data_IF_099423466235
#
_entry.id   IF_099423466235
#
_cell.length_a   1.000
_cell.length_b   1.000
_cell.length_c   1.000
_cell.angle_alpha   90.00
_cell.angle_beta   90.00
_cell.angle_gamma   90.00
#
_symmetry.space_group_name_H-M   'P 1'
#
loop_
_entity.id
_entity.type
_entity.pdbx_description
1 polymer ?
#
# COMPACT_ATOMS: atom_id res chain seq x y z
N UNK A 1 -27.64 13.90 10.78
CA UNK A 1 -27.07 13.93 12.13
C UNK A 1 -25.98 14.97 12.34
N UNK A 2 -26.44 15.96 12.76
CA UNK A 2 -25.13 17.10 12.41
C UNK A 2 -24.18 16.79 13.60
N UNK A 3 -22.75 16.61 12.94
CA UNK A 3 -21.86 16.77 13.94
C UNK A 3 -21.92 18.64 14.68
N UNK A 4 -21.33 18.48 15.26
CA UNK A 4 -20.74 19.20 16.49
C UNK A 4 -19.57 19.53 16.20
N UNK A 5 -19.11 21.08 15.31
CA UNK A 5 -17.72 21.59 15.89
C UNK A 5 -17.25 21.70 17.19
N UNK A 6 -15.99 21.53 17.11
CA UNK A 6 -15.33 21.96 18.38
C UNK A 6 -14.99 23.38 18.59
N UNK A 7 -14.31 23.59 19.92
CA UNK A 7 -14.56 25.02 20.08
C UNK A 7 -13.31 25.46 20.08
N UNK A 8 -12.84 26.57 19.38
CA UNK A 8 -11.69 27.56 19.37
C UNK A 8 -11.09 27.65 20.43
N UNK A 9 -9.75 26.79 20.88
CA UNK A 9 -8.77 27.11 21.59
C UNK A 9 -8.17 27.91 21.38
N UNK A 10 -7.21 28.79 22.07
CA UNK A 10 -6.54 30.15 21.78
C UNK A 10 -5.04 30.01 21.96
N UNK A 11 -4.34 29.79 20.51
CA UNK A 11 -2.84 29.08 20.40
C UNK A 11 -2.32 30.52 20.86
N UNK A 12 -1.60 30.55 22.02
CA UNK A 12 -0.52 31.61 22.02
C UNK A 12 0.89 31.63 21.40
N UNK A 13 1.06 32.37 21.02
CA UNK A 13 2.56 31.87 20.24
C UNK A 13 3.34 31.87 21.62
N UNK A 14 4.27 31.21 20.94
CA UNK A 14 5.49 30.94 21.28
C UNK A 14 6.79 31.23 20.44
N UNK A 15 7.22 32.35 19.69
CA UNK A 15 8.06 32.52 19.41
C UNK A 15 9.51 32.50 20.14
N UNK A 16 10.32 31.23 19.58
CA UNK A 16 11.57 31.32 19.05
C UNK A 16 12.61 30.68 18.87
N UNK A 17 13.69 30.61 18.31
CA UNK A 17 14.92 29.20 17.86
C UNK A 17 15.11 29.30 16.08
N UNK A 18 15.38 30.14 15.48
CA UNK A 18 15.94 30.28 14.55
C UNK A 18 17.60 29.35 14.56
N UNK A 19 17.82 28.25 14.50
CA UNK A 19 19.32 27.48 13.85
C UNK A 19 18.81 26.90 12.68
N UNK A 20 19.68 27.25 11.71
CA UNK A 20 19.96 27.11 10.65
C UNK A 20 21.09 25.78 10.83
N UNK A 21 20.79 24.57 9.99
CA UNK A 21 22.24 23.40 9.73
C UNK A 21 21.81 22.80 8.35
N UNK A 22 22.64 23.65 7.89
CA UNK A 22 22.86 22.65 6.21
C UNK A 22 23.63 21.95 6.47
N UNK A 23 23.21 20.55 6.42
CA UNK A 23 24.22 19.57 5.78
C UNK A 23 23.62 18.74 4.72
N UNK A 24 24.75 19.32 4.02
CA UNK A 24 25.15 19.11 2.75
C UNK A 24 26.45 17.45 2.63
N UNK A 25 25.29 16.76 1.95
CA UNK A 25 25.64 14.77 2.46
C UNK A 25 26.60 14.79 0.61
N UNK A 26 27.91 15.14 1.36
CA UNK A 26 28.31 14.72 0.11
C UNK A 26 28.72 13.21 0.26
N UNK A 27 28.91 12.70 -1.21
CA UNK A 27 28.62 11.35 -1.24
C UNK A 27 30.30 11.24 -2.22
N UNK A 28 31.56 11.05 -1.54
CA UNK A 28 32.44 10.63 -2.35
C UNK A 28 32.27 9.05 -2.80
N UNK A 29 32.13 9.45 -4.30
CA UNK A 29 32.32 7.91 -5.19
C UNK A 29 33.08 6.93 -4.86
N UNK A 30 33.62 5.93 -4.54
CA UNK A 30 34.80 5.17 -4.27
C UNK A 30 35.04 4.17 -5.58
N UNK A 31 36.01 4.42 -6.20
CA UNK A 31 36.59 3.80 -7.11
C UNK A 31 36.65 2.31 -7.45
N UNK A 32 35.39 1.66 -7.42
CA UNK A 32 35.71 0.37 -7.51
C UNK A 32 34.44 -0.05 -8.23
N UNK A 33 34.13 0.88 -10.01
CA UNK A 33 33.15 0.20 -10.63
C UNK A 33 33.75 0.80 -11.61
N UNK A 34 34.81 0.44 -12.33
CA UNK A 34 35.32 0.31 -13.49
C UNK A 34 36.02 -0.71 -14.07
N UNK A 35 35.51 -2.02 -14.06
CA UNK A 35 36.06 -3.22 -14.94
C UNK A 35 34.96 -4.14 -15.70
N UNK A 36 33.80 -4.21 -16.13
CA UNK A 36 32.87 -5.24 -16.57
C UNK A 36 32.82 -5.03 -18.47
N UNK A 37 33.56 -5.01 -18.69
CA UNK A 37 33.92 -4.67 -20.74
C UNK A 37 34.04 -5.92 -21.04
N UNK A 38 31.91 -5.47 -21.65
CA UNK A 38 31.24 -5.66 -22.69
C UNK A 38 32.10 -6.96 -23.49
N UNK A 39 31.21 -8.49 -23.87
CA UNK A 39 31.64 -9.58 -24.60
C UNK A 39 29.93 -9.45 -25.11
N UNK A 40 30.36 -8.80 -26.46
CA UNK A 40 28.60 -8.96 -27.23
C UNK A 40 29.52 -9.72 -28.23
N UNK A 41 28.65 -10.81 -28.44
CA UNK A 41 29.12 -12.41 -29.78
C UNK A 41 28.58 -11.09 -30.72
N UNK A 42 29.46 -12.02 -32.08
CA UNK A 42 29.48 -11.47 -33.57
C UNK A 42 28.02 -11.56 -34.24
N UNK A 43 27.24 -10.43 -34.27
CA UNK A 43 25.99 -10.33 -35.16
C UNK A 43 26.23 -10.95 -36.57
N UNK A 44 25.37 -12.21 -36.77
CA UNK A 44 25.04 -13.15 -38.40
C UNK A 44 25.06 -11.85 -39.20
N UNK A 45 25.60 -12.11 -40.35
CA UNK A 45 25.05 -11.27 -41.69
C UNK A 45 23.49 -11.27 -42.16
N UNK A 46 23.15 -10.22 -42.29
CA UNK A 46 21.85 -10.80 -42.57
C UNK A 46 21.74 -10.60 -43.66
N UNK A 47 20.79 -11.50 -44.92
CA UNK A 47 20.72 -11.67 -46.14
C UNK A 47 20.18 -10.53 -46.80
N UNK A 48 20.42 -9.96 -47.71
CA UNK A 48 19.63 -9.18 -48.70
C UNK A 48 18.02 -8.74 -49.19
N UNK A 49 17.88 -8.16 -48.54
CA UNK A 49 16.11 -7.88 -48.93
C UNK A 49 16.38 -7.82 -50.29
N UNK A 50 15.15 -8.57 -50.92
CA UNK A 50 14.40 -8.33 -52.58
C UNK A 50 13.59 -7.13 -52.29
N UNK A 51 13.98 -6.29 -53.11
CA UNK A 51 12.78 -4.94 -53.21
C UNK A 51 11.29 -5.40 -53.44
N UNK A 52 10.65 -4.90 -52.62
CA UNK A 52 9.07 -5.20 -53.04
C UNK A 52 8.68 -4.21 -54.05
N UNK A 53 8.00 -3.81 -54.64
CA UNK A 53 6.98 -3.38 -55.65
C UNK A 53 6.35 -2.87 -54.77
N UNK A 54 6.11 -1.12 -55.28
CA UNK A 54 5.25 -0.35 -54.79
C UNK A 54 3.93 -0.12 -54.96
N UNK A 55 2.58 -0.31 -54.54
CA UNK A 55 1.60 -0.65 -55.08
C UNK A 55 0.92 1.18 -55.73
N UNK A 56 -0.27 1.06 -56.48
CA UNK A 56 -0.20 2.44 -56.85
C UNK A 56 -0.85 3.29 -56.44
N UNK A 57 -0.52 4.22 -56.04
CA UNK A 57 -1.25 6.22 -55.76
C UNK A 57 -2.83 5.97 -56.35
N UNK A 58 -3.14 5.81 -54.76
CA UNK A 58 -4.82 5.87 -54.79
C UNK A 58 -5.36 7.46 -55.03
N UNK A 59 -6.26 7.96 -55.51
CA UNK A 59 -6.81 9.13 -55.64
C UNK A 59 -6.88 10.03 -54.30
N UNK A 60 -6.77 11.29 -54.73
CA UNK A 60 -6.45 12.28 -53.34
C UNK A 60 -8.09 11.84 -52.96
N UNK A 61 -8.49 11.48 -51.54
CA UNK A 61 -9.12 11.57 -50.51
C UNK A 61 -8.69 12.97 -49.94
N UNK A 62 -9.87 14.01 -50.06
CA UNK A 62 -9.96 14.76 -49.53
C UNK A 62 -9.88 14.54 -48.11
N UNK A 63 -9.14 14.17 -47.37
CA UNK A 63 -9.08 14.18 -45.84
C UNK A 63 -9.75 15.49 -44.83
N UNK A 64 -10.89 16.22 -44.93
CA UNK A 64 -11.76 16.32 -43.87
C UNK A 64 -11.18 16.24 -42.45
N UNK A 65 -9.84 17.09 -42.45
CA UNK A 65 -8.99 17.06 -40.71
C UNK A 65 -10.06 16.99 -39.58
N UNK A 66 -10.19 16.01 -39.08
CA UNK A 66 -10.89 15.12 -38.40
C UNK A 66 -10.60 16.43 -36.85
N UNK A 67 -11.31 16.68 -36.12
CA UNK A 67 -10.40 17.72 -34.59
C UNK A 67 -9.81 16.80 -34.08
N UNK A 68 -8.53 17.51 -34.18
CA UNK A 68 -7.02 16.39 -33.18
C UNK A 68 -7.17 15.89 -31.89
N UNK A 69 -7.75 14.78 -32.06
CA UNK A 69 -7.39 13.95 -31.09
C UNK A 69 -7.56 13.83 -29.39
N UNK A 70 -8.07 15.37 -29.15
CA UNK A 70 -8.31 15.81 -27.88
C UNK A 70 -9.44 15.75 -27.31
N UNK A 71 -10.65 15.11 -28.11
CA UNK A 71 -12.01 14.96 -27.76
C UNK A 71 -12.27 13.59 -26.96
N UNK A 72 -11.98 14.32 -25.32
CA UNK A 72 -12.34 13.05 -24.45
C UNK A 72 -11.07 13.23 -23.47
N UNK A 73 -10.58 14.87 -23.85
CA UNK A 73 -9.41 14.86 -22.42
C UNK A 73 -10.43 15.53 -21.54
N UNK A 74 -10.34 15.32 -19.84
CA UNK A 74 -10.58 15.68 -19.15
C UNK A 74 -9.67 16.96 -18.46
N UNK A 75 -9.87 18.03 -18.13
CA UNK A 75 -8.78 18.69 -17.14
C UNK A 75 -8.79 18.52 -15.69
N UNK A 76 -8.00 18.08 -15.10
CA UNK A 76 -8.35 17.92 -13.34
C UNK A 76 -7.41 19.04 -12.44
N UNK A 77 -8.00 20.06 -11.96
CA UNK A 77 -7.38 20.78 -11.37
C UNK A 77 -7.11 20.70 -9.64
N UNK A 78 -6.54 20.93 -9.75
CA UNK A 78 -5.98 20.57 -8.15
C UNK A 78 -5.52 21.32 -7.23
N UNK A 79 -5.76 21.69 -6.27
CA UNK A 79 -5.31 22.49 -4.99
C UNK A 79 -5.89 23.91 -5.07
N UNK A 80 -5.36 24.85 -4.10
CA UNK A 80 -5.79 25.92 -4.09
C UNK A 80 -4.49 26.94 -3.96
N UNK A 81 -4.57 28.31 -4.63
CA UNK A 81 -3.76 29.16 -4.98
C UNK A 81 -2.51 28.77 -5.42
N UNK A 82 -1.28 29.09 -4.68
CA UNK A 82 -0.18 28.99 -5.83
C UNK A 82 0.21 27.61 -6.14
N UNK A 83 -0.21 26.60 -4.94
CA UNK A 83 0.18 25.12 -5.23
C UNK A 83 -0.60 24.75 -6.37
N UNK A 84 -1.53 25.62 -7.03
CA UNK A 84 -2.50 24.81 -7.84
C UNK A 84 -1.96 24.11 -8.91
N UNK A 85 -2.36 22.53 -9.29
CA UNK A 85 -1.56 22.36 -10.55
C UNK A 85 -2.97 21.65 -11.10
N UNK A 86 -2.76 21.58 -12.54
CA UNK A 86 -3.70 20.98 -13.72
C UNK A 86 -2.94 20.20 -14.11
N UNK A 87 -4.07 18.77 -14.33
CA UNK A 87 -3.73 17.60 -14.72
C UNK A 87 -4.35 17.61 -16.35
N UNK A 88 -4.14 16.38 -17.23
CA UNK A 88 -5.04 16.01 -18.44
C UNK A 88 -5.10 15.03 -18.61
N UNK A 89 -6.54 14.22 -18.36
CA UNK A 89 -6.66 12.74 -18.41
C UNK A 89 -7.48 12.28 -19.60
N UNK A 90 -7.67 11.09 -19.85
CA UNK A 90 -8.52 10.28 -20.69
C UNK A 90 -9.78 10.14 -19.97
N UNK A 91 -10.87 10.87 -20.39
CA UNK A 91 -12.13 10.98 -19.62
C UNK A 91 -12.47 9.32 -19.81
N UNK A 92 -12.62 8.16 -20.82
CA UNK A 92 -12.48 6.92 -20.72
C UNK A 92 -11.79 6.37 -19.21
N UNK A 93 -10.75 6.55 -19.11
CA UNK A 93 -9.78 6.08 -18.22
C UNK A 93 -10.29 6.63 -17.04
N UNK A 94 -10.80 7.75 -17.09
CA UNK A 94 -11.11 8.01 -15.77
C UNK A 94 -13.02 7.50 -15.36
N UNK A 95 -13.49 7.49 -15.80
CA UNK A 95 -14.41 6.75 -15.94
C UNK A 95 -14.76 5.37 -15.32
N UNK A 96 -14.04 4.82 -16.29
CA UNK A 96 -13.58 3.05 -16.33
C UNK A 96 -13.09 2.62 -14.84
N UNK A 97 -12.25 3.55 -14.51
CA UNK A 97 -11.16 3.25 -13.38
C UNK A 97 -11.94 3.72 -11.81
N UNK A 98 -12.51 4.66 -11.78
CA UNK A 98 -13.72 5.43 -10.77
C UNK A 98 -14.77 5.73 -11.06
N UNK A 99 -15.28 5.21 -9.57
CA UNK A 99 -16.93 5.63 -9.57
C UNK A 99 -17.20 7.06 -9.18
N UNK A 100 -16.68 8.08 -8.80
CA UNK A 100 -16.18 9.29 -8.25
C UNK A 100 -16.19 9.91 -9.83
N UNK A 101 -15.24 9.64 -10.75
CA UNK A 101 -15.19 10.42 -11.95
C UNK A 101 -16.38 9.79 -12.89
N UNK A 102 -16.89 8.63 -12.77
CA UNK A 102 -17.90 8.60 -13.69
C UNK A 102 -19.31 9.20 -13.05
N UNK A 103 -19.49 9.61 -11.89
CA UNK A 103 -20.33 10.43 -11.72
C UNK A 103 -20.32 11.83 -11.59
N UNK A 104 -18.88 12.05 -11.71
CA UNK A 104 -18.76 13.88 -11.85
C UNK A 104 -18.97 14.01 -13.62
N UNK A 105 -18.79 12.58 -14.49
CA UNK A 105 -18.42 13.43 -15.81
C UNK A 105 -20.03 12.55 -16.60
N UNK A 106 -20.63 11.28 -15.67
CA UNK A 106 -21.62 11.71 -16.27
C UNK A 106 -23.06 11.85 -16.02
N UNK A 107 -23.13 12.27 -15.20
CA UNK A 107 -24.13 13.12 -14.33
C UNK A 107 -24.69 14.25 -14.82
N UNK A 108 -24.54 14.87 -15.84
CA UNK A 108 -25.09 16.25 -16.89
C UNK A 108 -24.41 17.06 -16.07
N UNK A 109 -23.88 17.24 -14.70
CA UNK A 109 -23.03 17.78 -13.83
C UNK A 109 -22.94 19.27 -14.46
N UNK A 110 -21.63 20.51 -13.68
CA UNK A 110 -21.01 21.41 -14.75
C UNK A 110 -19.98 20.74 -15.07
N UNK A 111 -19.55 20.08 -14.06
CA UNK A 111 -17.68 19.34 -14.60
C UNK A 111 -17.90 18.16 -15.87
N UNK A 112 -19.13 17.90 -16.13
CA UNK A 112 -19.48 16.80 -17.20
C UNK A 112 -19.11 17.88 -18.88
N UNK A 113 -20.03 19.27 -18.20
CA UNK A 113 -19.95 20.18 -19.35
C UNK A 113 -19.44 20.63 -19.79
N UNK A 114 -17.99 20.98 -18.76
CA UNK A 114 -17.40 22.10 -19.04
C UNK A 114 -15.82 21.14 -19.46
N UNK A 115 -16.09 20.11 -19.18
CA UNK A 115 -14.62 18.76 -19.13
C UNK A 115 -13.69 19.04 -18.27
N UNK A 116 -13.71 19.68 -17.02
CA UNK A 116 -13.34 20.04 -16.17
C UNK A 116 -13.68 19.76 -14.60
N UNK A 117 -12.86 18.95 -13.76
CA UNK A 117 -12.52 18.89 -12.57
C UNK A 117 -12.46 19.45 -11.50
N UNK A 118 -12.66 20.26 -10.65
CA UNK A 118 -11.98 20.89 -9.40
C UNK A 118 -11.62 20.40 -7.98
N UNK A 119 -10.54 19.90 -7.66
CA UNK A 119 -10.23 19.26 -6.28
C UNK A 119 -9.48 19.79 -5.67
N UNK A 120 -10.34 21.05 -4.61
CA UNK A 120 -9.23 21.83 -4.16
C UNK A 120 -8.56 21.41 -2.57
N UNK A 121 -9.07 20.66 -2.08
CA UNK A 121 -9.43 19.62 -1.19
C UNK A 121 -8.21 18.91 -1.08
N UNK A 122 -7.55 18.59 -2.20
CA UNK A 122 -6.62 17.60 -2.60
C UNK A 122 -4.92 18.34 -3.01
N UNK A 123 -4.06 17.08 -2.65
CA UNK A 123 -2.89 17.50 -2.74
C UNK A 123 -2.27 17.64 -4.29
N UNK A 124 -1.44 18.08 -5.11
CA UNK A 124 -1.08 17.30 -6.39
C UNK A 124 -0.03 15.73 -6.45
N UNK A 125 0.68 15.55 -5.71
CA UNK A 125 1.22 14.65 -5.44
C UNK A 125 0.46 13.49 -5.18
N UNK A 126 -0.99 13.57 -4.57
CA UNK A 126 -1.47 12.47 -4.35
C UNK A 126 -2.19 12.12 -5.27
N UNK A 127 -2.90 13.09 -6.45
CA UNK A 127 -3.40 12.95 -7.54
C UNK A 127 -2.82 12.26 -8.77
N UNK A 128 -1.50 12.90 -8.49
CA UNK A 128 -0.31 12.32 -9.72
C UNK A 128 -0.46 10.67 -9.32
N UNK A 129 -0.42 10.60 -7.72
CA UNK A 129 -0.37 9.20 -7.34
C UNK A 129 -1.40 8.53 -8.25
N UNK A 130 -2.60 8.86 -7.84
CA UNK A 130 -3.75 7.98 -8.64
C UNK A 130 -3.79 7.78 -9.72
N UNK A 131 -3.24 8.92 -10.55
CA UNK A 131 -3.74 9.11 -11.95
C UNK A 131 -2.39 8.08 -12.42
N UNK A 132 -1.26 7.94 -11.97
CA UNK A 132 -0.08 7.13 -12.39
C UNK A 132 -0.53 5.69 -12.44
N UNK A 133 -1.41 5.34 -10.57
CA UNK A 133 -2.30 4.25 -11.10
C UNK A 133 -2.91 3.70 -11.71
N UNK A 134 -3.94 4.54 -12.13
CA UNK A 134 -5.01 4.36 -13.43
C UNK A 134 -4.22 3.93 -14.47
N UNK A 135 -3.42 4.52 -14.73
CA UNK A 135 -2.87 4.60 -16.70
C UNK A 135 -2.46 2.95 -16.44
N UNK A 136 -1.18 2.80 -15.17
CA UNK A 136 -0.62 1.30 -15.01
C UNK A 136 -0.81 0.64 -13.73
N UNK A 137 -1.48 -0.24 -13.49
CA UNK A 137 -1.97 -0.68 -12.57
C UNK A 137 -0.57 -1.58 -12.03
N UNK A 138 -0.44 -1.38 -10.51
CA UNK A 138 0.71 -1.37 -9.83
C UNK A 138 0.89 -2.83 -10.30
N UNK A 139 1.68 -3.41 -10.87
CA UNK A 139 1.79 -4.85 -10.92
C UNK A 139 2.09 -5.83 -9.57
N UNK A 140 1.30 -6.42 -8.77
CA UNK A 140 1.46 -7.44 -7.66
C UNK A 140 2.37 -8.73 -8.03
N UNK A 141 3.57 -7.76 -7.47
CA UNK A 141 5.25 -8.88 -7.72
C UNK A 141 4.64 -9.87 -6.59
N UNK A 142 3.86 -10.94 -7.02
CA UNK A 142 3.64 -12.32 -6.56
C UNK A 142 4.93 -12.39 -4.93
N UNK A 143 5.30 -12.42 -3.41
CA UNK A 143 5.58 -12.57 -2.62
C UNK A 143 6.90 -13.83 -3.74
N UNK A 144 7.93 -12.89 -2.55
CA UNK A 144 9.41 -13.71 -3.11
C UNK A 144 9.57 -15.03 -2.41
N UNK A 145 8.86 -15.25 -1.53
CA UNK A 145 9.29 -16.48 -0.62
C UNK A 145 8.78 -17.47 -1.32
N UNK A 146 7.55 -17.31 -2.25
CA UNK A 146 6.83 -18.25 -3.27
C UNK A 146 8.15 -18.94 -4.23
N UNK A 147 9.30 -18.49 -4.63
CA UNK A 147 10.36 -18.33 -5.38
C UNK A 147 11.59 -18.39 -5.15
N UNK A 148 11.62 -19.32 -3.33
CA UNK A 148 12.47 -19.57 -3.04
C UNK A 148 14.13 -18.49 -3.10
N UNK A 149 13.25 -17.53 -3.12
CA UNK A 149 14.28 -15.95 -3.24
C UNK A 149 14.63 -15.60 -1.68
N UNK A 150 16.00 -14.90 -1.33
CA UNK A 150 16.19 -13.97 -0.42
C UNK A 150 15.29 -13.57 0.28
N UNK A 151 15.07 -13.13 1.33
CA UNK A 151 14.18 -11.76 1.94
C UNK A 151 14.91 -11.02 1.25
N UNK A 152 14.31 -10.12 0.42
CA UNK A 152 14.95 -8.50 0.15
C UNK A 152 13.66 -7.54 1.09
N UNK A 153 14.05 -7.29 2.39
CA UNK A 153 13.38 -6.29 3.18
C UNK A 153 13.10 -5.25 2.38
N UNK A 154 11.85 -4.64 1.77
CA UNK A 154 10.97 -3.61 1.80
C UNK A 154 11.42 -2.41 2.28
N UNK A 155 11.68 -1.16 2.32
CA UNK A 155 11.71 -0.21 3.09
C UNK A 155 10.59 -0.06 3.70
N UNK A 156 10.73 0.57 4.90
CA UNK A 156 9.37 1.50 6.19
C UNK A 156 8.70 2.24 4.87
N UNK A 157 9.29 3.10 3.86
CA UNK A 157 8.76 4.18 3.55
C UNK A 157 7.65 3.74 2.38
N UNK A 158 8.12 2.30 1.05
CA UNK A 158 7.03 1.86 0.73
C UNK A 158 5.94 1.36 0.98
N UNK A 159 5.68 0.92 2.45
CA UNK A 159 4.70 0.17 3.26
C UNK A 159 3.48 1.74 3.49
N UNK A 160 4.21 3.09 3.74
CA UNK A 160 3.44 4.34 4.27
C UNK A 160 3.03 4.75 2.55
N UNK A 161 3.58 4.60 1.79
CA UNK A 161 3.22 4.83 -0.05
C UNK A 161 1.79 3.85 -0.21
N UNK A 162 1.78 2.94 0.37
CA UNK A 162 1.15 1.94 0.10
C UNK A 162 -0.65 1.92 0.89
N UNK A 163 -0.20 2.53 2.53
CA UNK A 163 -1.15 3.34 2.60
C UNK A 163 -1.94 4.20 2.48
N UNK A 164 -1.21 5.09 2.01
CA UNK A 164 -1.61 6.47 1.47
C UNK A 164 -2.54 6.15 0.21
N UNK A 165 -1.61 5.49 -0.69
CA UNK A 165 -2.22 4.84 -2.09
C UNK A 165 -3.75 3.88 -1.88
N UNK A 166 -4.25 3.47 -0.49
CA UNK A 166 -5.20 3.05 -0.50
C UNK A 166 -5.98 4.06 -0.09
N UNK A 167 -5.71 5.29 0.59
CA UNK A 167 -6.66 6.06 1.48
C UNK A 167 -6.83 7.15 0.16
N UNK A 168 -5.79 7.22 -0.43
CA UNK A 168 -6.69 7.53 -2.14
C UNK A 168 -7.61 7.07 -2.72
N UNK A 169 -7.21 6.02 -3.34
CA UNK A 169 -8.44 4.74 -3.75
C UNK A 169 -9.41 4.66 -3.31
N UNK A 170 -9.41 4.98 -1.84
CA UNK A 170 -11.45 4.93 -0.91
C UNK A 170 -11.71 5.90 -1.90
N UNK A 171 -10.79 7.43 -1.33
CA UNK A 171 -11.71 8.72 -1.36
C UNK A 171 -12.29 8.35 -2.86
N UNK A 172 -11.75 7.98 -3.79
CA UNK A 172 -11.97 8.38 -5.30
C UNK A 172 -12.79 7.02 -5.81
N UNK A 173 -13.16 6.09 -5.02
CA UNK A 173 -13.92 4.82 -5.52
C UNK A 173 -13.17 3.54 -6.13
N UNK A 174 -11.96 3.71 -6.29
CA UNK A 174 -11.13 3.05 -7.13
C UNK A 174 -10.87 1.57 -6.49
N UNK A 175 -11.55 0.67 -7.01
CA UNK A 175 -12.12 -0.83 -6.44
C UNK A 175 -10.37 -1.48 -6.67
N UNK A 176 -10.61 -1.26 -8.09
CA UNK A 176 -9.37 -1.70 -8.65
C UNK A 176 -8.01 -1.40 -8.25
N UNK A 177 -7.91 -0.05 -7.89
CA UNK A 177 -6.37 0.41 -6.66
C UNK A 177 -6.68 -0.06 -5.47
N UNK A 178 -7.75 -0.18 -4.90
CA UNK A 178 -7.68 -0.75 -3.64
C UNK A 178 -7.56 -2.05 -3.36
N UNK A 179 -7.46 -2.55 -4.23
CA UNK A 179 -7.25 -4.40 -4.32
C UNK A 179 -6.29 -4.62 -4.49
N UNK A 180 -5.82 -4.09 -5.51
CA UNK A 180 -3.88 -4.18 -5.77
C UNK A 180 -2.72 -3.39 -4.64
N UNK A 181 -3.60 -2.73 -3.59
CA UNK A 181 -3.04 -2.26 -2.56
C UNK A 181 -3.22 -3.04 -1.62
N UNK A 182 -4.05 -3.37 -1.10
CA UNK A 182 -4.41 -4.70 -0.01
C UNK A 182 -3.57 -6.05 -0.57
N UNK A 183 -3.54 -6.45 -1.70
CA UNK A 183 -2.28 -7.27 -1.85
C UNK A 183 -1.46 -7.13 -2.16
N UNK A 184 -0.80 -6.24 -2.39
CA UNK A 184 0.81 -5.60 -1.92
C UNK A 184 1.27 -5.43 -0.54
N UNK A 185 -0.09 -5.00 0.09
CA UNK A 185 0.72 -4.66 1.70
C UNK A 185 0.41 -6.23 2.32
N UNK A 186 -0.33 -6.81 2.21
CA UNK A 186 -0.22 -8.75 2.37
C UNK A 186 0.60 -9.42 1.96
N UNK A 187 1.39 -8.89 1.05
CA UNK A 187 2.88 -9.72 0.34
C UNK A 187 3.59 -9.29 1.76
N UNK A 188 3.68 -7.15 1.66
CA UNK A 188 4.52 -6.60 2.66
C UNK A 188 4.80 -7.38 3.97
N UNK A 189 3.55 -7.71 4.40
CA UNK A 189 3.18 -8.32 5.68
C UNK A 189 4.00 -9.55 5.87
N UNK A 190 3.89 -10.47 5.05
CA UNK A 190 4.25 -12.10 4.66
C UNK A 190 5.59 -11.56 5.20
N UNK A 191 6.39 -11.43 4.04
CA UNK A 191 8.20 -10.69 4.18
C UNK A 191 8.28 -10.00 5.34
N UNK A 192 7.82 -9.12 6.06
CA UNK A 192 8.45 -8.48 6.74
C UNK A 192 8.11 -8.17 8.40
N UNK A 193 6.71 -8.95 8.43
CA UNK A 193 5.40 -8.85 9.13
C UNK A 193 5.12 -8.13 9.89
N UNK A 194 3.62 -8.17 10.63
CA UNK A 194 3.08 -7.14 10.96
C UNK A 194 2.41 -6.40 12.13
N UNK A 195 3.65 -5.38 12.54
CA UNK A 195 3.50 -4.70 13.68
C UNK A 195 2.13 -4.47 14.43
N UNK A 196 2.14 -3.88 15.78
CA UNK A 196 0.99 -3.71 16.29
C UNK A 196 0.33 -2.56 15.83
N UNK A 197 1.38 -1.73 15.31
CA UNK A 197 1.49 -0.19 15.24
C UNK A 197 0.65 -0.05 13.55
N UNK A 198 0.84 -0.89 12.91
CA UNK A 198 0.56 -1.69 11.66
C UNK A 198 -1.25 -1.28 11.59
N UNK A 199 -1.58 -2.83 12.56
CA UNK A 199 -2.56 -2.56 12.55
C UNK A 199 -3.41 -1.60 13.13
N UNK A 200 -2.99 -1.08 14.54
CA UNK A 200 -3.31 0.08 14.89
C UNK A 200 -3.59 1.64 13.92
N UNK A 201 -2.68 1.51 12.52
CA UNK A 201 -3.21 2.77 12.25
C UNK A 201 -4.23 2.38 11.17
N UNK A 202 -4.49 1.08 10.77
CA UNK A 202 -5.63 0.52 9.78
C UNK A 202 -6.48 0.55 10.89
N UNK A 203 -6.95 0.49 12.05
CA UNK A 203 -7.92 0.46 12.91
C UNK A 203 -8.29 2.33 13.15
N UNK A 204 -7.42 2.78 13.37
CA UNK A 204 -8.05 4.57 13.43
C UNK A 204 -8.14 5.35 12.36
N UNK A 205 -7.62 5.07 10.50
CA UNK A 205 -7.71 5.38 9.35
C UNK A 205 -8.58 4.70 8.40
N UNK A 206 -8.71 3.45 8.73
CA UNK A 206 -9.70 2.74 7.11
C UNK A 206 -11.40 2.70 7.79
N UNK A 207 -12.17 2.39 7.22
CA UNK A 207 -13.42 1.90 7.51
C UNK A 207 -13.89 0.74 8.14
N UNK A 208 -13.88 0.27 8.76
CA UNK A 208 -14.71 -1.08 9.47
C UNK A 208 -15.01 -1.89 8.51
N UNK A 209 -15.72 -1.41 7.55
CA UNK A 209 -16.62 -2.25 6.45
C UNK A 209 -15.46 -2.52 5.30
N UNK A 210 -14.06 -1.71 5.23
CA UNK A 210 -13.63 -1.41 4.29
C UNK A 210 -12.53 -2.86 3.98
N UNK A 211 -12.22 -3.66 2.66
CA UNK A 211 -11.53 -4.67 2.66
C UNK A 211 -10.44 -4.46 3.19
N UNK A 212 -9.76 -3.43 3.28
CA UNK A 212 -8.24 -3.38 3.97
C UNK A 212 -8.61 -3.40 5.65
N UNK A 213 -9.47 -3.07 6.47
CA UNK A 213 -9.52 -3.15 7.67
C UNK A 213 -9.90 -4.58 8.42
N UNK A 214 -10.89 -5.59 6.90
CA UNK A 214 -10.44 -6.76 7.07
C UNK A 214 -9.70 -7.65 6.21
N UNK A 215 -8.52 -7.33 5.72
CA UNK A 215 -7.39 -7.99 5.50
C UNK A 215 -6.23 -7.76 6.48
N UNK A 216 -6.18 -6.73 7.38
CA UNK A 216 -5.45 -6.23 8.44
C UNK A 216 -5.72 -7.45 9.37
N UNK A 217 -6.90 -7.00 9.79
CA UNK A 217 -7.68 -7.94 11.01
C UNK A 217 -7.51 -9.28 10.83
N UNK A 218 -7.79 -10.28 9.86
CA UNK A 218 -8.19 -11.32 9.73
C UNK A 218 -6.30 -11.70 9.50
N UNK A 219 -5.03 -10.88 9.06
CA UNK A 219 -3.88 -11.17 9.27
C UNK A 219 -3.52 -11.33 10.81
N UNK A 220 -3.71 -10.05 11.62
CA UNK A 220 -3.44 -9.85 12.86
C UNK A 220 -4.10 -11.16 13.64
N UNK A 221 -4.83 -11.24 13.31
CA UNK A 221 -5.67 -12.46 14.03
C UNK A 221 -4.83 -13.73 14.69
N UNK A 222 -4.84 -13.87 12.70
CA UNK A 222 -3.65 -15.02 12.41
C UNK A 222 -2.83 -15.20 12.66
N UNK A 223 -2.08 -14.08 12.97
CA UNK A 223 -0.89 -13.80 13.79
C UNK A 223 -0.69 -14.16 14.60
N UNK A 224 -1.26 -13.62 15.99
CA UNK A 224 -1.57 -13.90 16.99
C UNK A 224 -1.97 -15.13 17.70
N UNK A 225 -2.65 -15.97 16.94
CA UNK A 225 -3.16 -17.11 17.03
C UNK A 225 -2.16 -18.24 16.54
N UNK A 226 -1.42 -18.50 15.50
CA UNK A 226 -0.05 -19.15 15.14
C UNK A 226 0.30 -19.46 15.82
N UNK A 227 0.95 -20.64 16.39
CA UNK A 227 1.68 -21.39 16.84
C UNK A 227 2.77 -21.18 16.55
N UNK A 228 3.28 -20.85 14.98
CA UNK A 228 4.00 -20.73 14.35
C UNK A 228 4.90 -19.69 14.73
N UNK A 229 4.57 -18.90 15.57
CA UNK A 229 5.30 -17.46 15.83
C UNK A 229 6.83 -18.17 16.63
N UNK A 230 6.04 -19.13 17.20
CA UNK A 230 8.12 -19.66 18.34
C UNK A 230 8.90 -19.89 16.92
N UNK A 231 8.60 -19.97 15.65
CA UNK A 231 9.98 -20.33 14.40
C UNK A 231 10.38 -18.92 13.77
N UNK A 232 11.24 -17.79 14.85
CA UNK A 232 12.31 -17.16 14.20
C UNK A 232 11.92 -15.76 13.86
N UNK A 233 10.83 -14.99 14.40
CA UNK A 233 11.18 -13.56 14.62
C UNK A 233 10.13 -13.29 16.00
N UNK A 234 9.10 -14.00 16.76
CA UNK A 234 8.82 -13.53 17.60
C UNK A 234 8.55 -14.89 18.84
N UNK A 235 9.32 -15.79 19.21
CA UNK A 235 9.38 -16.22 19.91
C UNK A 235 9.49 -15.91 21.78
N UNK A 236 8.25 -15.53 21.79
CA UNK A 236 7.99 -15.42 23.43
C UNK A 236 7.39 -16.94 23.76
N UNK A 237 7.72 -17.65 24.19
CA UNK A 237 7.95 -17.39 25.79
C UNK A 237 6.13 -17.10 26.49
N UNK A 238 5.31 -17.14 26.05
CA UNK A 238 3.97 -17.46 26.64
C UNK A 238 3.87 -18.20 27.61
N UNK A 239 5.05 -19.39 27.29
CA UNK A 239 4.39 -20.06 28.89
C UNK A 239 5.67 -19.28 30.21
N UNK A 240 6.27 -18.13 29.86
CA UNK A 240 7.17 -17.38 30.94
C UNK A 240 5.85 -16.54 31.32
N UNK A 241 5.26 -15.96 30.29
CA UNK A 241 4.42 -14.50 31.02
C UNK A 241 3.19 -15.07 32.10
N UNK A 242 3.41 -16.52 32.28
CA UNK A 242 2.06 -17.05 33.57
C UNK A 242 2.96 -17.20 34.74
N UNK A 243 4.15 -17.89 34.01
CA UNK A 243 4.94 -18.51 35.30
C UNK A 243 6.41 -17.43 35.57
N UNK A 244 6.69 -16.09 35.17
CA UNK A 244 7.84 -15.96 35.22
C UNK A 244 7.97 -14.73 37.03
N UNK A 245 7.08 -15.80 38.13
CA UNK A 245 7.54 -15.09 39.44
C UNK A 245 8.56 -16.09 39.84
N UNK A 246 8.99 -17.36 39.27
CA UNK A 246 9.42 -18.66 39.64
C UNK A 246 10.76 -19.03 39.21
N UNK A 247 11.26 -18.62 38.65
CA UNK A 247 12.59 -19.07 38.33
C UNK A 247 13.85 -17.54 37.96
N UNK A 248 14.74 -17.99 38.91
CA UNK A 248 15.76 -17.22 39.03
C UNK A 248 17.23 -17.22 37.80
N UNK A 249 17.59 -15.99 37.92
CA UNK A 249 18.52 -15.79 36.17
C UNK A 249 19.98 -16.41 36.92
N UNK A 250 20.34 -17.56 36.98
CA UNK A 250 21.94 -17.82 37.41
C UNK A 250 22.14 -18.95 36.49
N UNK A 251 22.73 -18.39 35.48
CA UNK A 251 23.67 -19.10 34.41
C UNK A 251 24.77 -18.10 33.21
N UNK A 252 25.60 -17.86 33.56
CA UNK A 252 26.01 -16.25 32.97
C UNK A 252 26.96 -16.97 31.59
N UNK A 253 27.38 -18.07 31.12
CA UNK A 253 28.52 -18.50 30.60
C UNK A 253 28.57 -18.56 28.94
N UNK A 254 27.37 -18.54 28.76
CA UNK A 254 26.82 -18.65 27.01
C UNK A 254 27.20 -17.06 26.15
N UNK A 255 26.83 -16.15 26.76
CA UNK A 255 27.09 -14.80 26.25
C UNK A 255 27.89 -14.15 26.26
N UNK A 256 28.33 -13.74 24.78
CA UNK A 256 28.62 -12.51 24.51
C UNK A 256 28.28 -12.05 22.58
N UNK A 257 28.23 -12.89 21.53
CA UNK A 257 27.52 -13.22 20.53
C UNK A 257 26.17 -13.36 20.55
N UNK A 258 25.84 -14.04 21.66
CA UNK A 258 24.16 -14.03 21.38
C UNK A 258 23.55 -13.09 22.34
N UNK A 259 24.12 -12.58 23.47
CA UNK A 259 23.79 -11.26 24.07
C UNK A 259 23.76 -10.19 23.00
N UNK A 260 23.90 -9.75 21.91
CA UNK A 260 24.02 -8.44 20.96
C UNK A 260 22.88 -9.27 20.54
N UNK A 261 22.34 -10.13 19.51
CA UNK A 261 21.32 -10.40 19.07
C UNK A 261 20.37 -10.54 19.96
N UNK A 262 20.08 -11.62 20.85
CA UNK A 262 19.24 -11.10 22.21
C UNK A 262 18.93 -10.20 22.95
N UNK A 263 19.68 -8.50 23.05
CA UNK A 263 19.37 -7.60 23.46
C UNK A 263 18.83 -6.81 22.54
N UNK A 264 18.62 -6.86 20.85
CA UNK A 264 17.89 -5.98 20.05
C UNK A 264 16.37 -6.85 19.88
N UNK A 265 16.67 -8.15 20.07
CA UNK A 265 15.39 -9.01 20.03
C UNK A 265 14.31 -8.63 21.25
N UNK A 266 15.18 -8.96 22.50
CA UNK A 266 14.21 -8.09 23.83
C UNK A 266 14.19 -7.08 23.67
N UNK A 267 14.72 -5.68 23.39
CA UNK A 267 14.07 -4.80 22.91
C UNK A 267 12.48 -4.48 21.82
N UNK A 268 13.00 -4.90 20.54
CA UNK A 268 11.90 -5.13 20.10
C UNK A 268 10.38 -5.23 20.55
N UNK A 269 10.58 -7.04 21.65
CA UNK A 269 9.67 -7.73 21.76
C UNK A 269 8.67 -6.65 23.43
N UNK A 270 9.73 -6.01 24.23
CA UNK A 270 9.22 -5.12 25.02
C UNK A 270 8.36 -3.80 24.26
N UNK A 271 9.39 -3.36 23.13
CA UNK A 271 8.30 -2.18 22.22
C UNK A 271 7.20 -3.06 22.13
N UNK A 272 6.81 -3.69 21.44
CA UNK A 272 5.63 -4.53 20.88
C UNK A 272 4.43 -5.15 22.22
N UNK A 273 5.38 -5.50 23.39
CA UNK A 273 3.94 -5.49 24.25
C UNK A 273 3.38 -4.19 24.63
N UNK A 274 4.33 -3.14 24.83
CA UNK A 274 3.71 -1.81 25.13
C UNK A 274 2.96 -1.52 24.20
N UNK A 275 3.16 -1.36 23.09
CA UNK A 275 1.98 -1.28 21.61
C UNK A 275 0.71 -1.89 21.77
N UNK A 276 0.77 -2.95 21.77
CA UNK A 276 -0.42 -3.97 21.92
C UNK A 276 -1.33 -3.83 23.50
N UNK A 277 -0.69 -3.42 24.49
CA UNK A 277 -0.90 -3.05 25.28
C UNK A 277 -2.23 -1.73 25.14
N UNK A 278 -1.08 -0.77 24.77
CA UNK A 278 -1.66 0.34 24.07
C UNK A 278 -2.96 0.40 23.33
N UNK A 279 -2.93 -1.06 22.52
CA UNK A 279 -4.19 -1.21 21.71
C UNK A 279 -5.43 -1.64 22.76
N UNK A 280 -5.02 -2.91 23.59
CA UNK A 280 -5.77 -3.10 24.30
C UNK A 280 -6.51 -1.99 24.94
N UNK A 281 -6.12 -1.49 26.02
CA UNK A 281 -6.22 -0.03 26.94
C UNK A 281 -6.94 0.81 25.98
N UNK A 282 -6.78 0.98 24.82
CA UNK A 282 -7.91 1.91 24.35
C UNK A 282 -9.31 1.29 23.85
N UNK A 283 -9.45 0.12 23.67
CA UNK A 283 -10.57 -0.38 23.43
C UNK A 283 -10.53 -0.52 21.82
N UNK A 284 -9.11 -0.50 21.28
CA UNK A 284 -9.42 -1.06 19.71
C UNK A 284 -9.62 -2.45 19.63
N UNK A 285 -9.41 -3.08 20.18
CA UNK A 285 -10.02 -4.29 19.85
C UNK A 285 -11.29 -4.50 19.57
N UNK A 286 -11.31 -4.84 18.35
CA UNK A 286 -12.95 -5.08 17.48
C UNK A 286 -13.21 -6.51 18.67
N UNK A 287 -14.50 -7.58 18.64
CA UNK A 287 -15.21 -8.21 18.58
C UNK A 287 -14.84 -8.94 17.54
N UNK A 288 -14.25 -8.40 16.44
CA UNK A 288 -13.83 -8.93 14.99
C UNK A 288 -12.71 -9.71 15.30
N UNK A 289 -11.61 -8.89 16.06
CA UNK A 289 -9.90 -9.13 16.27
C UNK A 289 -10.21 -10.66 17.16
N UNK A 290 -11.06 -10.63 17.98
CA UNK A 290 -10.93 -11.45 19.30
C UNK A 290 -11.39 -12.62 18.48
N UNK A 291 -12.85 -12.83 17.51
CA UNK A 291 -13.20 -13.74 16.77
C UNK A 291 -11.93 -14.46 15.88
N UNK A 292 -11.29 -13.59 14.80
CA UNK A 292 -10.02 -14.24 14.22
C UNK A 292 -8.93 -14.41 15.06
N UNK A 293 -8.88 -14.15 16.13
CA UNK A 293 -7.66 -15.12 16.83
C UNK A 293 -8.36 -16.59 17.54
N UNK A 294 -9.30 -16.62 17.92
CA UNK A 294 -10.44 -17.68 18.22
C UNK A 294 -10.16 -18.73 17.19
N UNK A 295 -10.59 -18.27 15.92
CA UNK A 295 -10.92 -19.05 14.70
C UNK A 295 -9.00 -19.45 14.15
N UNK A 296 -8.20 -19.21 14.37
CA UNK A 296 -6.93 -19.18 14.10
C UNK A 296 -6.53 -20.42 15.16
N UNK A 297 -6.36 -20.21 16.13
CA UNK A 297 -6.31 -21.10 17.43
C UNK A 297 -7.01 -22.79 17.55
N UNK A 298 -8.09 -21.93 16.79
CA UNK A 298 -9.10 -23.59 16.48
C UNK A 298 -8.59 -24.67 15.08
N UNK A 299 -7.78 -24.35 14.77
CA UNK A 299 -7.03 -25.03 13.81
C UNK A 299 -7.68 -24.88 12.50
N UNK A 300 -8.58 -23.38 12.15
CA UNK A 300 -9.03 -22.44 10.64
C UNK A 300 -7.61 -22.32 9.97
N UNK A 301 -7.43 -23.00 9.09
CA UNK A 301 -6.24 -23.26 8.02
C UNK A 301 -6.91 -21.62 6.57
N UNK A 302 -6.86 -20.50 7.71
CA UNK A 302 -7.41 -19.33 7.00
C UNK A 302 -6.12 -18.90 6.14
N UNK A 303 -4.42 -18.89 6.97
CA UNK A 303 -3.63 -18.49 6.02
C UNK A 303 -3.33 -19.01 4.72
N UNK A 304 -4.11 -20.20 4.48
CA UNK A 304 -4.04 -20.89 2.95
C UNK A 304 -5.49 -20.20 2.09
N UNK A 305 -5.99 -19.62 2.60
CA UNK A 305 -7.10 -19.05 1.84
C UNK A 305 -6.42 -17.41 2.08
N UNK A 306 -5.78 -16.98 2.98
CA UNK A 306 -5.16 -15.64 2.55
C UNK A 306 -3.50 -15.47 1.35
N UNK A 307 -3.39 -16.95 1.38
CA UNK A 307 -1.91 -16.96 0.70
C UNK A 307 -2.12 -17.87 -0.63
N UNK A 308 -3.63 -17.73 -1.07
CA UNK A 308 -3.87 -18.39 -2.75
C UNK A 308 -5.18 -17.30 -2.90
N UNK A 309 -4.81 -15.84 -3.09
CA UNK A 309 -6.06 -14.70 -3.47
C UNK A 309 -6.88 -15.31 -4.58
N UNK A 310 -6.42 -16.07 -5.72
CA UNK A 310 -7.45 -16.46 -6.76
C UNK A 310 -8.23 -17.44 -6.05
N UNK A 311 -8.40 -17.92 -4.91
CA UNK A 311 -9.69 -19.07 -4.94
C UNK A 311 -10.42 -18.24 -3.29
N UNK A 312 -10.11 -17.70 -2.90
CA UNK A 312 -10.65 -16.88 -1.96
C UNK A 312 -10.66 -14.83 -1.95
N UNK A 313 -11.70 -14.95 -2.15
CA UNK A 313 -12.39 -13.21 -2.48
C UNK A 313 -12.35 -12.31 -2.09
N UNK A 314 -12.55 -13.42 -0.35
CA UNK A 314 -12.83 -12.16 1.13
C UNK A 314 -12.34 -10.77 0.84
N UNK A 315 -11.18 -10.35 0.64
CA UNK A 315 -10.51 -8.81 0.58
C UNK A 315 -10.58 -7.81 -0.95
N UNK A 316 -11.09 -8.59 -1.82
CA UNK A 316 -11.28 -8.22 -2.95
C UNK A 316 -12.72 -7.25 -2.96
N UNK A 317 -12.38 -5.99 -3.57
CA UNK A 317 -13.98 -5.42 -3.63
C UNK A 317 -14.35 -5.94 -5.22
N UNK A 318 -15.81 -5.93 -5.12
CA UNK A 318 -16.56 -6.10 -6.49
C UNK A 318 -16.97 -4.89 -7.01
N UNK A 319 -17.93 -5.09 -8.32
CA UNK A 319 -18.72 -3.75 -8.67
C UNK A 319 -19.68 -3.64 -7.21
N UNK A 320 -20.89 -2.43 -7.12
CA UNK A 320 -21.27 -1.83 -5.58
C UNK A 320 -21.86 -2.63 -4.80
N UNK A 321 -21.65 -2.93 -3.68
CA UNK A 321 -22.83 -3.57 -2.65
C UNK A 321 -22.32 -5.10 -2.15
N UNK A 322 -20.99 -5.90 -3.06
CA UNK A 322 -20.39 -6.90 -2.82
C UNK A 322 -18.87 -6.72 -2.51
N UNK A 323 -18.62 -6.84 -1.24
CA UNK A 323 -17.20 -7.48 -0.32
C UNK A 323 -18.04 -8.76 -0.21
N UNK A 324 -16.76 -9.86 -0.91
CA UNK A 324 -16.83 -11.45 -0.72
C UNK A 324 -16.80 -11.85 0.39
N UNK A 325 -17.21 -10.62 1.31
CA UNK A 325 -17.73 -11.86 2.71
C UNK A 325 -18.79 -12.14 2.32
N UNK A 326 -18.74 -13.41 2.26
CA UNK A 326 -19.83 -14.09 2.39
C UNK A 326 -20.92 -14.24 4.09
N UNK A 327 -22.30 -14.19 3.59
CA UNK A 327 -23.00 -13.65 4.54
C UNK A 327 -23.05 -15.55 5.52
N UNK A 328 -21.88 -15.25 5.76
CA UNK A 328 -21.91 -16.50 7.34
C UNK A 328 -22.64 -15.71 8.56
N UNK A 329 -23.91 -16.28 8.32
CA UNK A 329 -24.71 -15.83 9.69
C UNK A 329 -24.93 -17.13 10.42
#
# INVERSE_FOLDING_TARGET
MPRLAPEEGDWQETTDGSLASTNVFDRSLTKDDEELAEITPPRKPRKPRIPTPSPPSSPDIVLSVEPDGTEGQIKIIVGSGADQQTFYESRNLLVKESKFFSGCLNSGMIESQNHEIFLPEDFPDRIETLLKYMRRPLSVRRPRWYLGKRKVSRPEDEFLQDLEAYAIAEKYLCARMQNSVVERLIAYWLDNGFPPWHYGWVVNNVDKSGPLYGAATKFFGWMLGSEDLKYGYYSLGCETMVDSELIGWENEDLGIAQRRVHGKKIQREKRWAKELKALFDRGTFSNDLFWEVHRSVRGGDHWKEIANPEEHCDYHVHEPGETCMGAYW
#
